data_IF_683517197632
#
_entry.id   IF_683517197632
#
_cell.length_a   1.000
_cell.length_b   1.000
_cell.length_c   1.000
_cell.angle_alpha   90.00
_cell.angle_beta   90.00
_cell.angle_gamma   90.00
#
_symmetry.space_group_name_H-M   'P 1'
#
loop_
_entity.id
_entity.type
_entity.pdbx_description
1 polymer ?
#
# COMPACT_ATOMS: atom_id res chain seq x y z
N UNK A 1 -6.97 16.94 -4.43
CA UNK A 1 -7.02 15.95 -4.01
C UNK A 1 -6.44 15.14 -5.02
N UNK A 2 -5.50 13.81 -4.86
CA UNK A 2 -5.39 12.81 -5.82
C UNK A 2 -5.84 11.71 -5.79
N UNK A 3 -6.17 10.79 -6.97
CA UNK A 3 -7.06 9.68 -6.92
C UNK A 3 -6.79 8.74 -5.85
N UNK A 4 -5.94 8.69 -5.14
CA UNK A 4 -5.98 7.07 -3.60
C UNK A 4 -6.85 8.12 -2.80
N UNK A 5 -6.63 9.52 -2.84
CA UNK A 5 -7.58 10.31 -1.45
C UNK A 5 -8.77 10.32 -2.04
N UNK A 6 -9.04 10.69 -2.84
CA UNK A 6 -10.89 10.76 -3.38
C UNK A 6 -11.12 9.01 -3.56
N UNK A 7 -10.38 8.29 -4.16
CA UNK A 7 -10.81 7.04 -3.86
C UNK A 7 -11.28 6.45 -2.10
N UNK A 8 -10.31 6.75 -1.43
CA UNK A 8 -10.56 7.02 -0.34
C UNK A 8 -11.39 7.54 0.76
N UNK A 9 -11.79 9.02 0.20
CA UNK A 9 -12.92 9.49 0.61
C UNK A 9 -14.63 9.51 -0.15
N UNK A 10 -14.65 9.16 -0.79
CA UNK A 10 -15.61 8.76 -2.00
C UNK A 10 -16.86 7.76 -0.61
N UNK A 11 -18.00 8.02 -0.38
CA UNK A 11 -18.53 7.17 0.31
C UNK A 11 -20.07 6.59 0.01
N UNK A 12 -19.86 6.69 -1.71
CA UNK A 12 -20.96 6.55 -2.62
C UNK A 12 -20.75 4.96 -2.68
N UNK A 13 -19.78 4.32 -1.92
CA UNK A 13 -19.77 2.48 -2.64
C UNK A 13 -19.44 1.77 -0.91
N UNK A 14 -19.91 2.37 -0.04
CA UNK A 14 -19.81 2.05 1.02
C UNK A 14 -18.87 1.38 1.65
N UNK A 15 -18.70 0.38 2.37
CA UNK A 15 -17.51 -0.32 2.81
C UNK A 15 -16.93 -0.62 2.53
N UNK A 16 -15.54 -0.56 2.10
CA UNK A 16 -14.16 -1.08 1.09
C UNK A 16 -13.25 -2.11 1.83
N UNK A 17 -12.87 -3.08 1.05
CA UNK A 17 -11.58 -3.96 1.68
C UNK A 17 -10.04 -3.41 1.15
N UNK A 18 -9.47 -3.33 2.00
CA UNK A 18 -8.17 -3.22 1.55
C UNK A 18 -7.15 -4.89 2.08
N UNK A 19 -6.51 -5.24 1.04
CA UNK A 19 -5.26 -6.14 1.55
C UNK A 19 -4.21 -6.01 1.78
N UNK A 20 -3.37 -5.85 2.97
CA UNK A 20 -1.90 -5.63 3.23
C UNK A 20 -1.12 -7.12 2.91
N UNK A 21 0.03 -6.67 2.14
CA UNK A 21 0.93 -7.68 1.66
C UNK A 21 2.42 -7.02 1.90
N UNK A 22 2.95 -8.33 2.87
CA UNK A 22 4.45 -7.36 3.28
C UNK A 22 5.43 -8.43 2.31
N UNK A 23 6.41 -7.82 1.81
CA UNK A 23 7.27 -8.30 0.83
C UNK A 23 8.19 -8.60 1.06
N UNK A 24 8.52 -8.35 3.00
CA UNK A 24 9.38 -9.63 3.72
C UNK A 24 9.13 -11.06 3.70
N UNK A 25 7.77 -11.22 3.40
CA UNK A 25 6.98 -12.96 3.70
C UNK A 25 6.52 -13.62 2.93
N UNK A 26 7.33 -13.14 1.04
CA UNK A 26 6.90 -14.08 0.14
C UNK A 26 7.75 -13.33 -1.74
N UNK A 27 7.52 -13.95 -2.46
CA UNK A 27 8.49 -13.50 -3.21
C UNK A 27 7.39 -12.40 -3.75
N UNK A 28 7.87 -11.82 -4.95
CA UNK A 28 7.13 -11.05 -5.80
C UNK A 28 5.87 -11.69 -6.45
N UNK A 29 5.63 -13.15 -6.66
CA UNK A 29 5.04 -14.07 -7.83
C UNK A 29 3.91 -14.53 -6.60
N UNK A 30 4.15 -14.06 -5.62
CA UNK A 30 3.04 -14.78 -4.52
C UNK A 30 2.66 -13.78 -4.13
N UNK A 31 3.23 -12.62 -3.98
CA UNK A 31 2.59 -11.14 -3.80
C UNK A 31 1.38 -10.84 -4.93
N UNK A 32 1.95 -11.03 -6.14
CA UNK A 32 0.76 -10.50 -7.26
C UNK A 32 -0.43 -11.87 -7.24
N UNK A 33 -0.13 -12.98 -7.17
CA UNK A 33 -1.22 -13.78 -6.86
C UNK A 33 -2.13 -13.49 -6.21
N UNK A 34 -1.66 -13.51 -4.76
CA UNK A 34 -2.39 -12.85 -3.72
C UNK A 34 -3.58 -11.38 -4.09
N UNK A 35 -2.96 -10.49 -4.70
CA UNK A 35 -3.62 -9.07 -5.04
C UNK A 35 -4.69 -9.77 -5.89
N UNK A 36 -4.15 -10.55 -6.69
CA UNK A 36 -5.52 -10.60 -7.97
C UNK A 36 -6.64 -11.70 -7.55
N UNK A 37 -5.99 -12.91 -6.20
CA UNK A 37 -7.19 -13.39 -5.20
C UNK A 37 -7.88 -12.61 -4.61
N UNK A 38 -7.25 -11.58 -3.77
CA UNK A 38 -8.24 -10.48 -2.91
C UNK A 38 -8.95 -9.42 -3.83
N UNK A 39 -8.56 -9.41 -5.40
CA UNK A 39 -9.07 -8.36 -6.16
C UNK A 39 -10.51 -9.01 -6.51
N UNK A 40 -10.56 -10.30 -7.22
CA UNK A 40 -11.13 -10.88 -7.11
C UNK A 40 -12.49 -11.24 -6.03
N UNK A 41 -11.78 -11.25 -4.96
CA UNK A 41 -12.57 -11.39 -3.87
C UNK A 41 -13.62 -9.94 -3.61
N UNK A 42 -13.38 -8.97 -4.15
CA UNK A 42 -13.68 -7.60 -3.84
C UNK A 42 -13.05 -6.78 -3.00
N UNK A 43 -11.67 -6.94 -2.65
CA UNK A 43 -10.50 -6.15 -2.28
C UNK A 43 -10.36 -4.89 -3.45
N UNK A 44 -10.25 -3.65 -2.82
CA UNK A 44 -10.29 -2.35 -4.20
C UNK A 44 -8.98 -1.35 -3.59
N UNK A 45 -8.33 -2.20 -3.31
CA UNK A 45 -6.95 -1.48 -2.96
C UNK A 45 -6.27 -2.42 -2.03
N UNK A 46 -4.92 -2.26 -2.95
CA UNK A 46 -3.71 -3.05 -1.87
C UNK A 46 -2.67 -2.56 -1.63
N UNK A 47 -2.69 -2.34 -0.36
CA UNK A 47 -1.16 -2.31 0.80
C UNK A 47 -0.34 -2.98 0.61
N UNK A 48 0.68 -2.20 0.40
CA UNK A 48 2.62 -3.08 0.15
C UNK A 48 3.26 -2.30 1.29
N UNK A 49 3.65 -3.05 2.14
CA UNK A 49 4.65 -3.04 3.40
C UNK A 49 4.58 -4.12 4.38
N UNK A 50 5.27 -3.83 5.60
CA UNK A 50 5.70 -4.71 6.75
C UNK A 50 6.76 -3.78 7.52
N UNK A 51 6.58 -4.75 9.12
CA UNK A 51 7.15 -3.90 10.02
C UNK A 51 8.47 -3.98 9.90
N UNK A 52 9.31 -5.06 8.64
CA UNK A 52 11.17 -5.47 9.50
C UNK A 52 10.88 -6.61 8.11
N UNK A 53 12.29 -6.03 7.64
CA UNK A 53 12.77 -6.87 6.52
C UNK A 53 12.26 -6.19 5.13
N UNK A 54 12.13 -4.99 5.15
CA UNK A 54 11.06 -4.88 3.62
C UNK A 54 12.04 -3.48 3.64
N UNK A 55 12.84 -3.48 2.26
CA UNK A 55 13.57 -2.59 1.73
C UNK A 55 13.26 -1.78 0.41
N UNK A 56 13.58 -1.28 -0.27
CA UNK A 56 13.42 -0.42 -1.91
C UNK A 56 13.39 -1.28 -2.61
N UNK A 57 14.00 -2.45 -2.93
CA UNK A 57 14.66 -3.41 -3.91
C UNK A 57 13.04 -4.57 -4.03
N UNK A 58 13.27 -4.84 -2.71
CA UNK A 58 11.79 -6.10 -2.15
C UNK A 58 10.38 -5.15 -2.27
N UNK A 59 10.42 -4.43 -2.13
CA UNK A 59 8.84 -3.01 -1.95
C UNK A 59 8.89 -2.77 -3.46
N UNK A 60 9.72 -2.58 -4.02
CA UNK A 60 9.58 -2.16 -5.82
C UNK A 60 9.00 -3.51 -6.37
N UNK A 61 9.90 -4.13 -6.18
CA UNK A 61 9.95 -5.87 -7.08
C UNK A 61 8.10 -6.55 -6.77
N UNK A 62 8.17 -6.30 -5.62
CA UNK A 62 6.25 -6.71 -5.30
C UNK A 62 5.83 -5.21 -6.12
N UNK A 63 5.57 -4.51 -5.89
CA UNK A 63 4.69 -3.31 -6.57
C UNK A 63 4.46 -3.56 -7.77
N UNK A 64 6.01 -4.11 -8.67
CA UNK A 64 5.54 -4.06 -9.59
C UNK A 64 5.00 -5.18 -10.67
N UNK A 65 5.29 -6.44 -9.64
CA UNK A 65 4.68 -7.65 -9.97
C UNK A 65 3.34 -7.38 -10.16
N UNK A 66 2.56 -6.95 -8.37
CA UNK A 66 1.12 -6.71 -8.47
C UNK A 66 0.84 -5.78 -9.74
N UNK A 67 1.13 -4.87 -10.25
CA UNK A 67 0.60 -3.63 -11.24
C UNK A 67 0.44 -4.55 -12.18
N UNK A 68 1.69 -5.34 -12.65
CA UNK A 68 1.28 -5.96 -14.14
C UNK A 68 0.38 -6.99 -14.19
N UNK A 69 0.10 -8.15 -13.30
CA UNK A 69 -0.74 -8.79 -13.01
C UNK A 69 -2.16 -8.19 -13.01
N UNK A 70 -1.96 -7.37 -12.36
CA UNK A 70 -3.91 -6.41 -12.16
C UNK A 70 -3.96 -5.60 -13.68
N UNK A 71 -2.95 -5.16 -14.34
CA UNK A 71 -3.28 -4.76 -15.75
C UNK A 71 -3.70 -5.98 -16.49
N UNK A 72 -2.64 -6.94 -16.96
CA UNK A 72 -2.73 -8.25 -17.76
C UNK A 72 -4.51 -8.16 -17.54
N UNK A 73 -4.99 -8.52 -16.00
CA UNK A 73 -6.48 -9.20 -16.03
C UNK A 73 -7.41 -7.55 -16.48
N UNK A 74 -7.13 -6.95 -16.02
CA UNK A 74 -7.62 -5.61 -16.61
C UNK A 74 -7.87 -5.42 -18.01
N UNK A 75 -6.73 -5.53 -18.61
CA UNK A 75 -6.94 -6.25 -20.29
C UNK A 75 -7.42 -7.33 -21.07
N UNK A 76 -7.36 -8.25 -20.23
CA UNK A 76 -7.78 -9.78 -20.73
C UNK A 76 -9.57 -9.66 -20.77
N UNK A 77 -10.12 -8.65 -19.45
CA UNK A 77 -11.34 -8.21 -19.24
C UNK A 77 -12.09 -7.45 -20.34
N UNK A 78 -11.20 -6.21 -20.86
CA UNK A 78 -11.67 -4.93 -21.67
C UNK A 78 -11.76 -6.29 -22.95
N UNK A 79 -10.91 -7.54 -23.19
CA UNK A 79 -11.27 -8.23 -24.97
C UNK A 79 -12.69 -8.52 -24.50
N UNK A 80 -13.57 -8.92 -23.46
CA UNK A 80 -14.23 -9.71 -23.09
C UNK A 80 -15.57 -9.04 -23.30
N UNK A 81 -16.56 -8.68 -24.80
CA UNK A 81 -17.50 -8.28 -24.64
C UNK A 81 -18.64 -7.71 -23.29
N UNK A 82 -18.68 -9.38 -23.00
CA UNK A 82 -19.91 -9.30 -22.30
C UNK A 82 -19.25 -8.91 -20.27
N UNK A 83 -18.02 -8.72 -20.48
CA UNK A 83 -17.97 -7.88 -19.10
C UNK A 83 -17.98 -6.86 -18.34
N UNK A 84 -19.12 -7.12 -17.90
CA UNK A 84 -19.28 -5.64 -17.26
C UNK A 84 -18.53 -4.65 -16.47
N UNK A 85 -17.78 -3.77 -17.24
CA UNK A 85 -16.65 -2.45 -16.65
C UNK A 85 -17.12 -2.44 -15.18
N UNK A 86 -16.29 -3.17 -14.02
CA UNK A 86 -16.42 -2.41 -13.11
C UNK A 86 -14.77 -2.31 -12.81
N UNK A 87 -13.65 -2.12 -13.70
CA UNK A 87 -12.59 -2.06 -13.42
C UNK A 87 -12.00 -0.94 -13.08
N UNK A 88 -12.49 0.10 -12.64
CA UNK A 88 -11.83 1.18 -11.62
C UNK A 88 -10.52 0.26 -11.49
N UNK A 89 -9.25 1.05 -11.61
CA UNK A 89 -8.20 0.63 -11.40
C UNK A 89 -7.53 0.66 -9.92
N UNK A 90 -7.36 -0.41 -9.71
CA UNK A 90 -6.90 -0.71 -8.03
C UNK A 90 -5.84 -0.43 -7.64
N UNK A 91 -6.15 0.61 -6.26
CA UNK A 91 -4.60 1.25 -6.11
C UNK A 91 -3.90 0.84 -5.59
N UNK A 92 -2.60 0.31 -5.98
CA UNK A 92 -1.22 -0.18 -4.86
C UNK A 92 -0.93 0.89 -4.43
N UNK A 93 -0.75 1.20 -2.82
CA UNK A 93 -0.41 2.08 -1.88
C UNK A 93 0.64 1.43 -1.20
N UNK A 94 1.83 2.32 -0.66
CA UNK A 94 2.68 1.64 0.33
C UNK A 94 1.88 2.15 1.94
N UNK A 95 2.57 1.13 2.32
CA UNK A 95 2.06 1.01 4.34
C UNK A 95 3.62 0.80 4.83
N UNK A 96 4.74 1.77 4.48
CA UNK A 96 5.92 1.18 4.83
C UNK A 96 6.18 1.71 6.19
N UNK A 97 7.13 0.99 6.79
CA UNK A 97 7.77 1.08 7.89
C UNK A 97 8.35 2.17 8.25
N UNK A 98 8.94 2.73 7.27
CA UNK A 98 9.73 4.22 6.99
C UNK A 98 10.16 4.18 5.49
N UNK A 99 11.09 5.54 5.73
CA UNK A 99 11.91 6.06 4.27
C UNK A 99 12.70 4.82 3.41
N UNK A 100 13.31 4.04 4.28
CA UNK A 100 14.11 2.90 3.72
C UNK A 100 13.35 2.03 2.61
N UNK A 101 11.60 1.69 2.89
CA UNK A 101 10.69 1.11 1.87
C UNK A 101 9.78 1.51 0.98
N UNK A 102 10.15 2.30 0.44
CA UNK A 102 9.75 3.43 -0.83
C UNK A 102 9.79 2.72 -2.12
N UNK A 103 8.55 2.82 -2.91
CA UNK A 103 8.57 2.65 -4.67
C UNK A 103 8.45 3.61 -5.05
N UNK A 104 9.26 4.25 -6.26
CA UNK A 104 8.35 5.15 -7.28
C UNK A 104 7.38 4.01 -7.61
N UNK A 105 6.83 3.02 -8.11
CA UNK A 105 6.53 2.79 -8.95
C UNK A 105 4.69 2.41 -7.91
N UNK A 106 4.96 3.43 -6.56
CA UNK A 106 3.57 2.96 -6.23
C UNK A 106 2.19 4.37 -6.31
N UNK A 107 1.59 4.00 -6.68
CA UNK A 107 0.25 5.32 -7.04
C UNK A 107 -0.15 6.00 -5.40
N UNK A 108 -0.10 6.05 -4.14
CA UNK A 108 0.26 6.45 -3.18
C UNK A 108 1.02 6.05 -2.06
N UNK A 109 0.75 6.67 -1.26
CA UNK A 109 1.68 5.84 -0.01
C UNK A 109 0.83 6.75 1.26
N UNK A 110 0.65 6.05 2.46
CA UNK A 110 -0.23 6.27 3.57
C UNK A 110 1.04 6.61 4.63
N UNK A 111 0.85 7.84 4.53
CA UNK A 111 2.41 9.30 4.86
C UNK A 111 1.77 8.91 6.76
N UNK A 112 2.26 7.90 7.05
CA UNK A 112 1.89 7.15 8.72
C UNK A 112 2.41 8.03 9.74
N UNK A 113 1.82 8.32 10.62
CA UNK A 113 2.00 9.10 11.90
C UNK A 113 1.74 7.78 12.86
N UNK A 114 2.57 7.13 13.66
CA UNK A 114 2.11 6.63 14.74
C UNK A 114 2.10 7.08 16.08
N UNK A 115 1.03 7.20 16.47
CA UNK A 115 0.44 8.75 17.44
C UNK A 115 0.92 8.43 18.62
N UNK A 116 0.95 6.78 19.37
CA UNK A 116 1.19 6.19 20.54
C UNK A 116 2.97 5.93 20.55
N UNK A 117 3.19 6.32 19.24
CA UNK A 117 5.01 5.81 19.60
C UNK A 117 5.80 6.64 20.41
N UNK A 118 6.42 5.88 21.62
CA UNK A 118 7.47 6.62 22.40
C UNK A 118 9.05 7.18 21.28
N UNK A 119 8.89 6.50 20.12
CA UNK A 119 10.04 7.10 19.08
C UNK A 119 10.14 8.03 18.43
N UNK A 120 10.60 8.96 18.61
CA UNK A 120 10.17 10.54 17.37
C UNK A 120 10.22 9.52 16.31
N UNK A 121 10.92 8.90 16.11
CA UNK A 121 11.65 8.71 14.51
C UNK A 121 10.40 8.31 13.81
N UNK A 122 9.04 7.46 14.19
CA UNK A 122 7.95 7.11 13.79
C UNK A 122 7.10 8.32 13.75
N UNK A 123 7.02 9.31 15.02
CA UNK A 123 5.79 10.35 14.96
C UNK A 123 6.09 11.14 13.80
N UNK A 124 7.35 11.67 13.33
CA UNK A 124 7.84 12.90 12.55
C UNK A 124 8.87 12.29 11.72
N UNK A 125 10.18 11.23 11.84
CA UNK A 125 11.51 11.30 11.45
C UNK A 125 11.06 10.68 10.53
N UNK A 126 10.83 9.33 10.19
CA UNK A 126 10.48 9.02 8.85
C UNK A 126 9.71 9.37 7.38
N UNK A 127 9.14 10.61 8.32
CA UNK A 127 8.15 11.22 7.05
C UNK A 127 9.11 12.56 6.52
N UNK A 128 9.93 12.86 7.48
CA UNK A 128 10.71 14.03 7.07
C UNK A 128 11.74 13.49 6.45
N UNK A 129 12.68 12.22 6.36
CA UNK A 129 13.37 11.62 5.55
C UNK A 129 12.91 11.17 4.56
N UNK A 130 11.89 10.58 4.12
CA UNK A 130 10.98 9.94 2.83
C UNK A 130 10.77 11.12 2.19
N UNK A 131 10.05 12.01 2.81
CA UNK A 131 8.72 13.45 2.05
C UNK A 131 9.84 13.87 0.60
N UNK A 132 11.22 14.15 0.73
CA UNK A 132 12.32 14.43 -0.87
C UNK A 132 11.98 13.47 -1.67
N UNK A 133 11.93 12.08 -1.42
CA UNK A 133 11.69 10.90 -2.60
C UNK A 133 10.28 10.74 -3.05
N UNK A 134 9.27 11.07 -1.87
CA UNK A 134 7.92 11.15 -2.30
C UNK A 134 7.19 12.20 -3.68
N UNK A 135 7.90 13.35 -2.86
CA UNK A 135 7.84 14.24 -3.87
C UNK A 135 8.04 14.45 -5.26
N UNK A 136 9.59 13.62 -5.45
CA UNK A 136 10.59 13.62 -6.59
C UNK A 136 9.27 12.21 -7.24
N UNK A 137 9.04 11.41 -6.91
CA UNK A 137 8.99 10.37 -7.27
C UNK A 137 7.42 10.91 -8.01
N UNK A 138 6.73 11.78 -7.31
CA UNK A 138 5.11 11.94 -7.63
C UNK A 138 4.43 10.84 -7.04
N UNK A 139 4.50 10.18 -6.13
CA UNK A 139 3.68 9.46 -4.99
C UNK A 139 2.74 10.56 -4.42
N UNK A 140 1.46 9.88 -4.56
CA UNK A 140 0.57 10.81 -3.56
C UNK A 140 0.50 10.66 -2.54
N UNK A 141 0.94 11.43 -1.25
CA UNK A 141 0.98 11.44 0.07
C UNK A 141 -0.77 11.35 0.40
N UNK A 142 -0.81 10.22 1.44
CA UNK A 142 -2.15 10.04 1.90
C UNK A 142 -1.76 9.86 3.68
N UNK A 143 -1.99 11.54 4.34
CA UNK A 143 -1.69 11.74 5.42
C UNK A 143 -2.52 10.47 6.57
N UNK A 144 -1.91 9.87 7.35
CA UNK A 144 -2.95 8.98 8.32
C UNK A 144 -2.19 8.76 9.57
N UNK A 145 -2.95 8.95 11.11
CA UNK A 145 -2.53 8.89 11.74
C UNK A 145 -3.32 7.90 12.21
N UNK A 146 -2.09 6.26 12.91
CA UNK A 146 -2.67 5.03 13.48
C UNK A 146 -2.07 4.90 15.41
N UNK A 147 -2.98 3.82 15.66
CA UNK A 147 -2.91 3.37 17.02
C UNK A 147 -1.92 2.02 17.00
N UNK A 148 -1.43 1.47 17.70
CA UNK A 148 -1.11 0.37 17.67
C UNK A 148 -1.66 0.21 19.20
N UNK A 149 -3.00 -0.72 19.24
CA UNK A 149 -3.26 -1.02 20.38
C UNK A 149 -2.58 -2.85 20.94
N UNK A 150 -2.59 -3.13 22.46
CA UNK A 150 -2.42 -4.25 22.54
C UNK A 150 -3.34 -5.33 22.38
N UNK A 151 -2.48 -6.12 21.60
CA UNK A 151 -1.35 -6.41 22.49
C UNK A 151 -0.05 -6.40 21.10
N UNK A 152 -0.67 -5.55 20.04
CA UNK A 152 1.04 -4.81 19.47
C UNK A 152 1.59 -5.72 18.65
N UNK A 153 2.11 -6.90 19.31
CA UNK A 153 2.63 -8.09 18.37
C UNK A 153 4.19 -7.34 18.06
N UNK A 154 4.74 -7.81 17.27
CA UNK A 154 5.89 -7.31 16.22
C UNK A 154 5.92 -5.94 16.23
N UNK A 155 4.87 -5.42 15.78
CA UNK A 155 4.71 -4.10 15.23
C UNK A 155 4.90 -3.17 16.30
N UNK A 156 3.93 -3.24 17.20
CA UNK A 156 4.53 -2.51 18.70
C UNK A 156 5.63 -2.40 19.41
N UNK A 157 6.28 -3.45 19.64
CA UNK A 157 7.50 -3.82 19.61
C UNK A 157 8.55 -2.91 18.67
N UNK A 158 8.40 -2.93 17.19
CA UNK A 158 9.39 -2.32 16.63
C UNK A 158 9.21 -0.69 16.33
N UNK A 159 7.84 -0.28 16.83
CA UNK A 159 7.07 1.25 16.76
C UNK A 159 7.05 1.58 17.77
N UNK A 160 7.77 1.04 19.47
CA UNK A 160 7.46 1.08 20.66
C UNK A 160 5.95 2.19 20.78
N UNK A 161 5.51 1.35 20.83
CA UNK A 161 3.93 1.23 20.86
C UNK A 161 3.28 0.66 22.09
#
# INVERSE_FOLDING_TARGET
MGVVSEYMCDRTTGTRHAILIDPADQTPEVAANRALAAAHAGSRMILVGGSTGTDMDNVHATIVAIKESLELVSWAASQDSDAVADSGQIPVVLFPQGAAALSPAADGITFMVLMNSMDQRFLIGEQVEGAPFVKKAGIEPVPMGYLICEPGGKAGQVGNA
#
